data_IF_907911194834
#
_entry.id   IF_907911194834
#
_cell.length_a   1.000
_cell.length_b   1.000
_cell.length_c   1.000
_cell.angle_alpha   90.00
_cell.angle_beta   90.00
_cell.angle_gamma   90.00
#
_symmetry.space_group_name_H-M   'P 1'
#
loop_
_entity.id
_entity.type
_entity.pdbx_description
1 polymer ?
#
# COMPACT_ATOMS: atom_id res chain seq x y z
N UNK A 1 -11.69 9.40 -1.59
CA UNK A 1 -10.36 9.99 -0.69
C UNK A 1 -9.48 8.81 -0.20
N UNK A 2 -9.64 8.66 0.48
CA UNK A 2 -8.82 7.40 2.13
C UNK A 2 -8.37 6.69 0.92
N UNK A 3 -9.45 6.27 0.22
CA UNK A 3 -8.69 4.34 -0.73
C UNK A 3 -7.68 4.88 -1.44
N UNK A 4 -7.96 5.97 -1.96
CA UNK A 4 -6.70 6.67 -3.11
C UNK A 4 -5.80 6.90 -2.45
N UNK A 5 -5.34 7.70 -1.03
CA UNK A 5 -4.53 7.94 -0.58
C UNK A 5 -3.61 6.17 0.30
N UNK A 6 -4.63 5.41 0.62
CA UNK A 6 -3.78 4.12 1.24
C UNK A 6 -3.19 3.09 -0.02
N UNK A 7 -4.30 3.43 -1.16
CA UNK A 7 -3.24 3.06 -2.79
C UNK A 7 -2.03 3.88 -2.69
N UNK A 8 -1.96 5.44 -2.62
CA UNK A 8 -0.39 5.32 -3.12
C UNK A 8 0.48 5.24 -1.71
N UNK A 9 -0.13 5.39 -0.48
CA UNK A 9 0.92 4.53 0.51
C UNK A 9 1.55 3.72 -0.07
N UNK A 10 0.24 2.39 -0.37
CA UNK A 10 0.90 1.04 -0.78
C UNK A 10 1.85 1.14 -1.56
N UNK A 11 1.39 1.65 -2.96
CA UNK A 11 2.07 1.76 -4.49
C UNK A 11 3.65 2.19 -4.34
N UNK A 12 4.16 2.76 -2.78
CA UNK A 12 5.17 3.58 -2.73
C UNK A 12 5.95 2.32 -1.84
N UNK A 13 5.21 1.81 -0.46
CA UNK A 13 5.66 1.31 0.46
C UNK A 13 6.10 -0.11 0.06
N UNK A 14 5.58 -1.07 -0.90
CA UNK A 14 6.29 -2.41 -0.89
C UNK A 14 8.02 -2.46 -1.46
N UNK A 15 8.52 -1.99 -0.13
CA UNK A 15 10.10 -1.07 -0.78
C UNK A 15 11.02 -2.77 -0.50
N UNK A 16 10.12 -3.63 -0.09
CA UNK A 16 11.41 -5.05 0.01
C UNK A 16 11.32 -5.64 -1.53
N UNK A 17 10.44 -5.75 -1.93
CA UNK A 17 9.78 -6.46 -3.27
C UNK A 17 11.13 -5.83 -4.31
N UNK A 18 12.15 -4.93 -4.18
CA UNK A 18 13.01 -4.51 -5.26
C UNK A 18 14.30 -4.52 -4.39
N UNK A 19 14.55 -5.49 -3.45
CA UNK A 19 15.72 -6.04 -2.90
C UNK A 19 16.91 -6.67 -3.74
N UNK A 20 16.39 -7.51 -4.83
CA UNK A 20 17.01 -8.36 -5.80
C UNK A 20 17.90 -7.13 -6.32
N UNK A 21 17.52 -5.72 -6.50
CA UNK A 21 17.98 -5.24 -7.53
C UNK A 21 19.19 -4.80 -6.56
N UNK A 22 19.39 -4.74 -5.43
CA UNK A 22 20.39 -3.90 -4.98
C UNK A 22 21.60 -4.80 -4.18
N UNK A 23 20.76 -6.34 -4.15
CA UNK A 23 21.22 -6.92 -2.74
C UNK A 23 22.68 -7.48 -3.60
N UNK A 24 23.22 -7.73 -4.35
CA UNK A 24 24.20 -7.94 -5.47
C UNK A 24 25.51 -6.75 -4.96
N UNK A 25 24.97 -5.93 -5.00
CA UNK A 25 26.19 -4.64 -4.35
C UNK A 25 26.35 -5.10 -3.30
N UNK A 26 25.47 -5.03 -2.21
CA UNK A 26 25.35 -4.63 -1.31
C UNK A 26 26.22 -6.03 -0.54
N UNK A 27 25.95 -6.97 -0.98
CA UNK A 27 26.72 -8.35 -0.98
C UNK A 27 28.46 -7.96 -1.18
N UNK A 28 28.72 -6.99 -2.38
CA UNK A 28 30.29 -7.43 -2.28
C UNK A 28 31.08 -6.12 -1.49
N UNK A 29 29.99 -4.87 -1.25
CA UNK A 29 30.26 -4.10 0.13
C UNK A 29 30.67 -4.40 1.09
N UNK A 30 29.66 -5.08 1.19
CA UNK A 30 29.88 -5.70 2.96
C UNK A 30 31.13 -6.75 3.07
N UNK A 31 31.42 -7.29 1.89
CA UNK A 31 32.38 -9.20 1.94
C UNK A 31 31.33 -9.60 2.75
N UNK A 32 30.30 -10.25 2.37
CA UNK A 32 29.33 -11.04 3.49
C UNK A 32 29.33 -12.33 2.53
N UNK A 33 28.95 -13.29 2.97
CA UNK A 33 28.32 -14.07 2.48
C UNK A 33 27.21 -14.37 1.82
N UNK A 34 26.39 -15.69 0.83
CA UNK A 34 25.25 -15.79 0.49
C UNK A 34 24.45 -15.80 1.39
N UNK A 35 24.96 -16.94 2.71
CA UNK A 35 24.14 -16.89 3.58
C UNK A 35 23.83 -15.89 3.87
N UNK A 36 24.77 -14.80 4.50
CA UNK A 36 24.55 -13.77 5.25
C UNK A 36 23.74 -12.48 5.26
N UNK A 37 23.58 -12.40 2.91
CA UNK A 37 23.00 -11.51 2.75
C UNK A 37 21.93 -12.16 3.07
N UNK A 38 21.49 -13.24 2.68
CA UNK A 38 20.12 -13.85 3.03
C UNK A 38 19.67 -13.46 4.16
N UNK A 39 20.52 -13.70 5.42
CA UNK A 39 19.84 -13.14 7.27
C UNK A 39 19.04 -11.69 6.87
N UNK A 40 19.73 -10.58 5.83
CA UNK A 40 19.67 -9.64 5.77
C UNK A 40 18.15 -8.81 5.35
N UNK A 41 17.88 -10.27 4.52
CA UNK A 41 16.24 -9.97 3.88
C UNK A 41 15.70 -10.77 4.91
N UNK A 42 15.91 -11.55 5.71
CA UNK A 42 15.30 -12.17 6.75
C UNK A 42 14.96 -11.71 7.89
N UNK A 43 15.93 -10.73 8.02
CA UNK A 43 16.10 -9.26 8.92
C UNK A 43 14.81 -8.63 8.67
N UNK A 44 14.99 -7.93 7.61
CA UNK A 44 13.35 -7.58 6.97
C UNK A 44 11.98 -8.30 7.27
N UNK A 45 12.15 -8.84 6.94
CA UNK A 45 10.86 -10.02 6.66
C UNK A 45 10.50 -10.24 8.88
N UNK A 46 11.31 -10.60 9.07
CA UNK A 46 11.24 -10.30 10.63
C UNK A 46 10.64 -9.26 11.38
N UNK A 47 11.49 -7.90 10.68
CA UNK A 47 10.69 -6.64 11.08
C UNK A 47 9.35 -6.79 10.56
N UNK A 48 8.86 -7.16 10.00
CA UNK A 48 7.21 -7.55 9.64
C UNK A 48 6.37 -8.22 10.65
N UNK A 49 7.37 -8.99 11.21
CA UNK A 49 6.30 -9.81 12.57
C UNK A 49 6.09 -8.81 13.66
N UNK A 50 6.94 -7.73 13.82
CA UNK A 50 6.92 -7.09 14.70
C UNK A 50 6.07 -6.21 14.35
N UNK A 51 5.13 -6.05 13.12
CA UNK A 51 4.01 -5.10 13.19
C UNK A 51 2.74 -5.17 14.14
N UNK A 52 3.02 -6.02 14.93
CA UNK A 52 1.45 -5.56 16.06
C UNK A 52 1.19 -4.14 16.66
N UNK A 53 2.67 -4.10 16.88
CA UNK A 53 2.75 -2.87 17.56
C UNK A 53 2.65 -1.78 16.86
N UNK A 54 2.37 -1.87 15.88
CA UNK A 54 1.71 -0.17 14.94
C UNK A 54 0.56 -0.68 15.32
N UNK A 55 -0.33 -1.47 15.71
CA UNK A 55 -2.02 -1.82 15.75
C UNK A 55 -1.87 -0.75 17.18
N UNK A 56 -1.54 -1.49 18.79
CA UNK A 56 -0.94 -0.66 19.66
C UNK A 56 -0.78 0.71 19.64
N UNK A 57 0.03 1.43 18.74
CA UNK A 57 0.28 2.72 19.19
C UNK A 57 -0.97 2.89 18.06
N UNK A 58 -2.17 2.52 17.40
CA UNK A 58 -3.15 3.13 17.01
C UNK A 58 -4.33 3.58 17.92
N UNK A 59 -4.18 2.36 19.30
CA UNK A 59 -5.13 2.98 20.27
C UNK A 59 -4.64 4.39 20.69
N UNK A 60 -3.31 4.58 20.89
CA UNK A 60 -3.47 5.76 21.38
C UNK A 60 -2.98 7.16 21.00
N UNK A 61 -2.27 6.89 19.58
CA UNK A 61 -1.88 7.96 19.02
C UNK A 61 -3.01 7.86 17.50
N UNK A 62 -3.02 9.99 16.92
CA UNK A 62 -4.13 9.78 15.28
C UNK A 62 -3.32 8.98 14.49
N UNK A 63 -3.13 8.23 13.72
CA UNK A 63 -3.07 7.79 11.96
C UNK A 63 -2.58 8.64 11.38
N UNK A 64 -2.21 9.34 11.42
CA UNK A 64 -1.28 10.74 10.85
C UNK A 64 0.19 10.39 11.35
N UNK A 65 0.15 10.43 12.74
CA UNK A 65 1.43 10.10 13.62
C UNK A 65 2.29 8.99 13.25
N UNK A 66 1.52 8.02 13.80
CA UNK A 66 1.91 6.20 13.45
C UNK A 66 2.35 6.33 12.01
N UNK A 67 1.61 6.79 11.03
CA UNK A 67 2.08 6.95 9.10
C UNK A 67 3.35 8.09 9.18
N UNK A 68 3.74 8.42 9.78
CA UNK A 68 4.99 9.10 10.06
C UNK A 68 6.25 8.54 10.45
N UNK A 69 5.90 7.95 11.91
CA UNK A 69 6.42 7.06 12.76
C UNK A 69 6.94 5.97 11.78
N UNK A 70 6.41 5.01 10.65
CA UNK A 70 6.62 4.06 10.01
C UNK A 70 7.39 4.82 8.73
N UNK A 71 7.12 6.19 8.28
CA UNK A 71 8.03 6.82 7.31
C UNK A 71 9.82 7.04 7.96
N UNK A 72 9.50 8.01 9.04
CA UNK A 72 11.01 7.80 9.62
C UNK A 72 11.72 6.53 10.47
N UNK A 73 10.95 5.57 10.76
CA UNK A 73 11.28 4.11 10.66
C UNK A 73 12.30 3.56 9.52
N UNK A 74 11.51 3.93 7.88
CA UNK A 74 11.70 3.59 6.49
C UNK A 74 13.35 4.52 6.84
N UNK A 75 13.20 5.47 6.84
CA UNK A 75 14.27 6.35 5.94
C UNK A 75 15.46 5.83 6.72
N UNK A 76 15.34 5.52 8.26
CA UNK A 76 16.52 5.36 9.16
C UNK A 76 16.73 3.86 8.64
N UNK A 77 16.17 2.98 8.10
CA UNK A 77 16.64 1.95 7.98
C UNK A 77 17.37 1.54 6.78
N UNK A 78 16.16 2.04 5.37
CA UNK A 78 16.99 2.56 4.44
C UNK A 78 18.13 3.18 4.33
N UNK A 79 17.70 4.51 4.40
CA UNK A 79 19.04 5.54 4.69
C UNK A 79 20.97 5.08 5.09
N UNK A 80 20.41 4.04 6.41
CA UNK A 80 21.40 3.84 6.89
C UNK A 80 22.50 2.33 6.35
N UNK A 81 21.35 1.94 5.22
CA UNK A 81 21.82 0.63 4.20
C UNK A 81 22.24 1.86 3.16
N UNK A 82 21.93 2.86 2.69
CA UNK A 82 22.23 3.62 1.39
C UNK A 82 23.41 4.09 2.00
N UNK A 83 23.43 4.88 2.95
CA UNK A 83 25.24 5.24 3.51
C UNK A 83 26.14 4.23 3.33
N UNK A 84 25.73 2.83 3.71
CA UNK A 84 26.86 1.91 4.09
C UNK A 84 27.00 1.71 2.05
N UNK A 85 25.80 1.25 1.21
CA UNK A 85 26.47 0.86 0.17
C UNK A 85 27.07 1.97 -0.74
N UNK A 86 26.82 3.48 -0.27
CA UNK A 86 28.04 4.23 -0.60
C UNK A 86 29.24 4.45 0.03
N UNK A 87 29.50 3.78 0.85
CA UNK A 87 30.87 3.96 1.46
C UNK A 87 31.11 4.92 2.05
N UNK A 88 29.88 5.46 2.31
CA UNK A 88 30.19 7.06 3.47
C UNK A 88 30.63 6.41 4.94
N UNK A 89 29.86 5.32 5.23
CA UNK A 89 29.86 5.06 6.70
C UNK A 89 30.56 3.43 6.39
N UNK A 90 31.24 3.09 7.80
CA UNK A 90 31.00 1.34 8.03
C UNK A 90 30.40 0.82 9.18
N UNK A 91 29.43 -0.09 8.86
CA UNK A 91 28.41 -0.37 9.97
C UNK A 91 28.75 -2.02 10.01
N UNK A 92 29.08 -2.28 11.55
CA UNK A 92 29.06 -3.87 11.85
C UNK A 92 28.06 -4.56 11.30
N UNK A 93 27.81 -5.71 11.04
CA UNK A 93 26.90 -6.69 10.52
C UNK A 93 25.75 -7.06 10.84
N UNK A 94 25.93 -6.37 12.51
CA UNK A 94 24.72 -6.51 13.06
C UNK A 94 23.92 -5.62 13.11
N UNK A 95 24.38 -4.01 12.98
CA UNK A 95 23.76 -3.07 12.90
C UNK A 95 23.31 -3.24 11.47
N UNK A 96 24.11 -3.47 10.06
CA UNK A 96 23.43 -3.85 9.07
C UNK A 96 21.42 -4.83 9.59
N UNK A 97 21.71 -5.55 9.84
CA UNK A 97 20.56 -6.83 10.41
C UNK A 97 19.73 -5.81 10.59
N UNK A 98 20.21 -4.94 12.26
CA UNK A 98 19.26 -4.27 12.92
C UNK A 98 18.85 -3.07 11.76
N UNK A 99 19.27 -2.40 10.97
CA UNK A 99 18.39 -1.51 10.39
C UNK A 99 17.10 -2.15 8.99
N UNK A 100 17.76 -3.25 8.94
CA UNK A 100 16.99 -4.07 7.68
C UNK A 100 15.94 -3.95 8.58
N UNK A 101 15.67 -5.22 9.64
CA UNK A 101 14.99 -5.28 10.95
C UNK A 101 13.91 -3.92 10.95
N UNK A 102 14.24 -2.87 11.59
CA UNK A 102 13.70 -1.72 11.27
C UNK A 102 12.63 -1.00 10.09
N UNK A 103 13.98 -1.00 8.87
CA UNK A 103 13.28 -1.16 7.46
C UNK A 103 12.26 -2.10 7.40
N UNK A 104 11.71 -3.44 7.44
CA UNK A 104 11.29 -4.13 7.27
C UNK A 104 9.70 -3.73 8.34
N UNK A 105 9.94 -3.31 9.68
CA UNK A 105 8.65 -2.82 10.48
C UNK A 105 8.16 -1.68 10.05
N UNK A 106 8.68 -0.96 9.47
CA UNK A 106 8.57 0.25 8.92
C UNK A 106 7.28 -0.20 7.70
N UNK A 107 7.49 -1.26 6.90
CA UNK A 107 6.53 -1.52 5.70
C UNK A 107 4.84 -1.96 6.79
N UNK A 108 5.62 -3.01 7.74
CA UNK A 108 4.04 -3.41 8.43
C UNK A 108 3.68 -2.20 9.02
N UNK A 109 3.61 -1.29 9.36
CA UNK A 109 3.26 0.04 9.82
C UNK A 109 2.67 0.73 9.19
N UNK A 110 3.17 0.70 7.72
CA UNK A 110 2.63 1.25 6.77
C UNK A 110 0.90 0.81 6.64
N UNK A 111 1.57 -0.88 5.74
CA UNK A 111 0.20 -1.19 5.50
C UNK A 111 -0.91 -1.58 7.14
N UNK A 112 -0.68 -1.52 8.49
CA UNK A 112 -1.57 -1.36 9.66
C UNK A 112 -2.65 0.02 9.32
N UNK A 113 -1.34 1.01 9.16
CA UNK A 113 -2.16 2.33 8.62
C UNK A 113 -3.22 2.24 7.66
N UNK A 114 -2.95 1.64 6.53
CA UNK A 114 -3.74 0.99 5.60
C UNK A 114 -5.15 0.09 5.90
N UNK A 115 -4.91 -0.46 6.84
CA UNK A 115 -5.52 -1.52 6.69
C UNK A 115 -6.51 -0.68 7.89
N UNK A 116 -6.16 -0.18 8.56
CA UNK A 116 -7.18 0.57 9.73
C UNK A 116 -7.68 1.22 9.49
N UNK A 117 -7.37 2.27 8.27
CA UNK A 117 -8.12 3.32 7.47
C UNK A 117 -8.61 2.84 6.42
N UNK A 118 -9.11 1.70 5.98
CA UNK A 118 -9.57 0.95 5.23
C UNK A 118 -11.28 0.56 5.84
N UNK A 119 -10.89 -0.13 6.85
CA UNK A 119 -11.76 -0.92 7.77
C UNK A 119 -12.86 -0.16 8.46
N UNK A 120 -12.30 0.97 8.61
CA UNK A 120 -12.76 2.33 9.50
C UNK A 120 -13.79 2.98 8.53
N UNK A 121 -13.30 3.21 7.47
CA UNK A 121 -13.84 3.68 6.10
C UNK A 121 -14.85 3.28 5.65
N UNK A 122 -14.99 1.83 5.42
CA UNK A 122 -15.27 1.20 4.36
C UNK A 122 -16.37 0.02 4.93
N UNK A 123 -17.54 0.13 5.75
CA UNK A 123 -17.71 -1.32 6.77
C UNK A 123 -18.21 -2.01 5.85
N UNK A 124 -19.02 -2.20 4.79
CA UNK A 124 -19.66 -2.85 3.79
C UNK A 124 -18.63 -3.51 3.18
N UNK A 125 -18.16 -2.61 2.34
CA UNK A 125 -16.92 -3.32 1.30
C UNK A 125 -15.50 -3.27 1.70
N UNK A 126 -15.16 -3.33 3.11
CA UNK A 126 -13.75 -3.58 3.84
C UNK A 126 -13.28 -4.44 3.21
N UNK A 127 -13.46 -5.53 2.24
CA UNK A 127 -12.65 -6.94 1.84
C UNK A 127 -12.10 -6.04 0.63
N UNK A 128 -13.17 -5.44 -0.43
CA UNK A 128 -12.41 -4.87 -1.86
C UNK A 128 -12.07 -3.69 -1.11
N UNK A 129 -12.01 -3.00 -0.28
CA UNK A 129 -10.88 -1.76 -0.20
C UNK A 129 -9.70 -2.21 0.41
N UNK A 130 -9.49 -3.08 1.12
CA UNK A 130 -8.57 -3.83 1.36
C UNK A 130 -7.51 -4.68 0.46
N UNK A 131 -8.17 -5.18 0.03
CA UNK A 131 -7.81 -6.11 -1.25
C UNK A 131 -7.53 -5.05 -2.45
N UNK A 132 -8.12 -4.10 -3.03
CA UNK A 132 -7.16 -3.04 -3.40
C UNK A 132 -6.32 -2.35 -3.42
N UNK A 133 -6.46 -1.66 -1.89
CA UNK A 133 -5.15 -1.39 -1.29
C UNK A 133 -4.13 -1.75 -1.69
N UNK A 134 -4.00 -3.22 -0.69
CA UNK A 134 -2.73 -3.96 -0.61
C UNK A 134 -2.22 -4.42 -1.93
N UNK A 135 -3.30 -4.48 -2.89
CA UNK A 135 -2.51 -4.48 -3.67
C UNK A 135 -1.41 -3.96 -4.78
N UNK A 136 -1.22 -2.77 -4.45
CA UNK A 136 -0.86 -1.74 -5.16
C UNK A 136 0.41 -2.27 -4.59
N UNK A 137 1.09 -2.52 -3.02
CA UNK A 137 1.80 -2.78 -2.33
C UNK A 137 2.67 -4.03 -3.35
N UNK A 138 2.14 -4.79 -4.60
CA UNK A 138 2.28 -5.30 -5.64
C UNK A 138 3.08 -4.67 -6.20
N UNK A 139 3.13 -3.83 -6.83
CA UNK A 139 3.32 -2.51 -7.94
C UNK A 139 4.34 -2.21 -7.55
N UNK A 140 4.84 -1.77 -6.20
CA UNK A 140 5.99 -1.01 -5.83
C UNK A 140 7.24 -1.52 -6.52
N UNK A 141 8.15 -2.46 -6.70
CA UNK A 141 9.23 -3.08 -7.29
C UNK A 141 8.85 -2.29 -9.18
N UNK A 142 7.81 -2.90 -9.34
CA UNK A 142 8.33 -2.22 -11.18
C UNK A 142 8.04 -0.31 -11.17
N UNK A 143 7.74 0.22 -10.00
CA UNK A 143 7.24 1.75 -10.23
C UNK A 143 8.87 2.44 -9.83
N UNK A 144 10.06 1.58 -8.87
CA UNK A 144 10.82 2.15 -8.68
C UNK A 144 11.90 1.53 -9.56
N UNK A 145 11.70 0.11 -10.02
CA UNK A 145 12.53 -0.42 -11.57
C UNK A 145 12.19 1.35 -12.42
N UNK A 146 11.06 1.64 -12.99
CA UNK A 146 10.88 2.76 -13.71
C UNK A 146 11.91 3.98 -13.36
N UNK A 147 11.65 4.31 -12.14
CA UNK A 147 12.25 5.36 -11.66
C UNK A 147 13.87 5.43 -11.46
N UNK A 148 14.44 4.06 -11.07
CA UNK A 148 15.92 4.48 -11.55
C UNK A 148 16.36 4.13 -12.50
N UNK A 149 15.52 3.33 -13.60
CA UNK A 149 16.07 3.57 -15.15
C UNK A 149 15.59 4.95 -15.85
N UNK A 150 14.94 5.60 -15.16
CA UNK A 150 14.68 7.08 -15.41
C UNK A 150 15.96 7.82 -15.04
N UNK A 151 16.59 7.81 -13.85
CA UNK A 151 17.54 8.60 -13.80
C UNK A 151 18.44 8.25 -14.06
N UNK A 152 19.32 6.92 -13.69
CA UNK A 152 20.40 6.23 -14.16
C UNK A 152 19.93 4.41 -14.26
N UNK A 153 20.29 4.04 -15.14
CA UNK A 153 19.91 2.81 -15.11
C UNK A 153 21.15 1.73 -14.54
N UNK A 154 22.18 2.33 -14.36
CA UNK A 154 23.40 1.59 -13.74
C UNK A 154 23.39 1.41 -12.39
N UNK A 155 23.05 2.43 -11.54
CA UNK A 155 23.21 3.05 -10.43
C UNK A 155 21.81 2.07 -9.66
N UNK A 156 22.38 1.07 -8.94
CA UNK A 156 21.28 0.10 -8.52
C UNK A 156 21.36 0.52 -6.84
N UNK A 157 22.32 1.46 -6.47
CA UNK A 157 22.11 2.19 -4.95
C UNK A 157 21.02 3.34 -4.99
N UNK A 158 20.10 3.70 -6.17
CA UNK A 158 18.92 4.56 -6.12
C UNK A 158 17.99 3.91 -4.96
N UNK A 159 18.01 2.35 -5.66
CA UNK A 159 17.08 1.93 -5.05
C UNK A 159 16.64 2.28 -3.53
N UNK A 160 17.65 2.19 -2.84
CA UNK A 160 17.99 2.22 -1.34
C UNK A 160 17.76 3.31 -1.32
N UNK A 161 18.20 4.41 -1.67
CA UNK A 161 17.85 5.94 -1.47
C UNK A 161 16.08 6.65 -1.92
N UNK A 162 15.64 5.57 -3.09
CA UNK A 162 14.22 5.66 -2.58
C UNK A 162 13.48 5.15 -2.09
N UNK A 163 13.83 3.86 -1.72
CA UNK A 163 13.11 3.11 -0.41
C UNK A 163 12.91 4.00 1.09
N UNK A 164 14.16 4.96 1.26
CA UNK A 164 13.98 5.71 2.54
C UNK A 164 13.54 6.97 2.15
N UNK A 165 13.39 7.43 0.80
CA UNK A 165 13.18 8.92 0.71
C UNK A 165 11.12 8.70 -0.26
N UNK A 166 11.12 8.01 -0.78
CA UNK A 166 9.58 8.44 -1.59
C UNK A 166 8.66 7.68 -0.24
N UNK A 167 8.59 6.74 0.49
CA UNK A 167 7.60 6.80 1.38
C UNK A 167 7.15 7.77 2.76
N UNK A 168 8.82 9.07 2.48
CA UNK A 168 8.15 9.89 3.38
C UNK A 168 7.08 10.89 2.47
N UNK A 169 7.63 10.90 1.46
CA UNK A 169 7.54 12.14 0.58
C UNK A 169 5.98 11.73 0.33
N UNK A 170 5.81 10.37 0.35
CA UNK A 170 4.21 10.20 0.05
C UNK A 170 3.28 9.75 1.29
N UNK A 171 3.62 10.16 2.43
CA UNK A 171 3.55 10.35 3.72
C UNK A 171 2.85 11.65 3.55
N UNK A 172 3.88 12.50 3.39
CA UNK A 172 3.12 13.93 3.18
C UNK A 172 2.18 14.48 2.23
N UNK A 173 2.32 13.96 1.32
CA UNK A 173 1.29 14.40 0.26
C UNK A 173 0.09 13.45 0.18
N UNK A 174 -0.26 12.24 1.14
CA UNK A 174 -1.18 10.97 1.82
C UNK A 174 -1.93 12.17 2.89
N UNK A 175 -1.54 12.94 4.12
CA UNK A 175 -2.14 13.48 4.76
C UNK A 175 -3.26 13.97 4.34
N UNK A 176 -3.39 15.06 3.39
CA UNK A 176 -4.18 15.58 2.96
C UNK A 176 -5.86 14.93 2.51
N UNK A 177 -5.44 13.70 2.36
CA UNK A 177 -6.57 13.07 1.81
C UNK A 177 -6.82 11.72 2.97
N UNK A 178 -5.91 11.56 4.47
CA UNK A 178 -6.42 10.99 5.54
C UNK A 178 -7.15 11.47 6.45
N UNK A 179 -6.98 13.07 6.57
CA UNK A 179 -8.09 13.71 7.42
C UNK A 179 -9.25 13.60 7.10
N UNK A 180 -10.48 13.13 7.66
CA UNK A 180 -11.35 13.23 7.46
C UNK A 180 -12.09 14.89 7.45
N UNK A 181 -12.92 14.64 6.17
CA UNK A 181 -14.21 15.77 6.49
C UNK A 181 -15.59 15.10 6.90
N UNK A 182 -15.85 15.75 7.47
CA UNK A 182 -17.30 15.29 8.34
C UNK A 182 -18.46 15.39 7.02
N UNK A 183 -18.62 14.13 6.64
CA UNK A 183 -19.83 14.06 5.29
C UNK A 183 -20.91 13.16 6.07
N UNK A 184 -22.24 13.87 6.27
CA UNK A 184 -23.70 13.25 6.96
C UNK A 184 -23.89 11.72 5.98
N UNK A 185 -24.05 10.93 6.42
CA UNK A 185 -24.27 9.41 6.05
C UNK A 185 -26.05 10.04 5.31
N UNK A 186 -26.49 9.72 4.24
CA UNK A 186 -27.56 8.40 4.27
C UNK A 186 -28.10 8.43 2.68
N UNK A 187 -26.91 8.99 1.55
CA UNK A 187 -27.82 8.47 0.23
C UNK A 187 -26.37 7.51 -0.24
N UNK A 188 -26.20 6.58 -1.08
CA UNK A 188 -25.54 5.80 -2.02
C UNK A 188 -25.17 4.57 -2.27
N UNK A 189 -25.82 3.78 -1.32
CA UNK A 189 -25.29 2.21 -1.58
C UNK A 189 -25.26 1.74 -2.72
N UNK A 190 -26.09 1.96 -3.87
CA UNK A 190 -26.03 1.67 -5.38
C UNK A 190 -24.27 2.04 -6.22
N UNK A 191 -24.70 3.35 -5.62
CA UNK A 191 -23.32 4.49 -6.25
C UNK A 191 -21.94 4.08 -5.64
N UNK A 192 -21.99 2.78 -4.76
CA UNK A 192 -20.51 2.79 -3.86
C UNK A 192 -19.85 1.46 -5.30
N UNK A 193 -20.62 0.67 -5.54
CA UNK A 193 -20.30 -0.60 -6.57
C UNK A 193 -19.88 -0.30 -7.14
N UNK A 194 -20.06 0.20 -8.76
CA UNK A 194 -20.11 1.11 -9.33
C UNK A 194 -19.01 1.24 -9.25
N UNK A 195 -18.60 2.25 -8.13
CA UNK A 195 -17.15 3.36 -7.78
C UNK A 195 -16.12 2.36 -7.77
N UNK A 196 -16.63 1.13 -7.11
CA UNK A 196 -15.78 -0.10 -7.08
C UNK A 196 -14.72 -0.72 -8.05
N UNK A 197 -16.13 -1.18 -8.53
CA UNK A 197 -16.05 -1.60 -10.09
C UNK A 197 -14.79 -0.78 -11.04
N UNK A 198 -15.13 0.54 -10.96
CA UNK A 198 -14.21 1.26 -12.19
C UNK A 198 -12.57 1.50 -11.12
N UNK A 199 -12.50 1.49 -10.31
CA UNK A 199 -11.51 1.24 -9.20
C UNK A 199 -10.60 0.20 -9.60
N UNK A 200 -11.18 -0.90 -9.14
CA UNK A 200 -10.70 -1.92 -10.15
C UNK A 200 -10.44 -2.40 -11.48
N UNK A 201 -11.40 -2.10 -12.23
CA UNK A 201 -11.13 -2.00 -13.38
C UNK A 201 -9.66 -1.23 -14.06
N UNK A 202 -9.38 0.07 -13.24
CA UNK A 202 -8.47 0.85 -13.18
C UNK A 202 -7.38 0.41 -12.67
N UNK A 203 -7.30 -0.37 -11.51
CA UNK A 203 -6.07 -0.74 -11.07
C UNK A 203 -5.55 -2.19 -12.04
N UNK A 204 -6.98 -2.86 -12.44
CA UNK A 204 -6.41 -4.17 -13.20
C UNK A 204 -5.54 -3.13 -14.43
N UNK A 205 -5.86 -2.27 -15.40
CA UNK A 205 -5.41 -1.67 -15.89
C UNK A 205 -4.05 -1.08 -15.57
N UNK A 206 -3.64 -0.33 -14.56
CA UNK A 206 -2.58 0.07 -14.07
C UNK A 206 -1.77 -0.99 -13.88
N UNK A 207 -1.85 -2.22 -13.40
CA UNK A 207 -1.26 -3.48 -13.23
C UNK A 207 -0.59 -4.12 -14.51
N UNK A 208 -1.47 -3.90 -15.21
CA UNK A 208 -1.25 -4.92 -17.06
C UNK A 208 -0.24 -4.04 -17.76
N UNK A 209 -0.49 -2.22 -17.50
CA UNK A 209 0.63 -1.28 -18.04
C UNK A 209 1.44 -1.68 -17.23
N UNK A 210 1.77 -1.57 -16.47
CA UNK A 210 3.44 -1.61 -15.66
C UNK A 210 3.95 -3.44 -15.74
N UNK A 211 3.59 -4.24 -16.39
CA UNK A 211 3.63 -5.22 -16.61
C UNK A 211 4.09 -5.78 -18.01
N UNK A 212 3.50 -5.05 -18.99
CA UNK A 212 4.06 -5.15 -20.45
C UNK A 212 5.01 -4.22 -20.54
N UNK A 213 4.76 -2.84 -20.14
CA UNK A 213 5.19 -1.69 -20.80
C UNK A 213 6.76 -1.61 -19.33
N UNK A 214 6.83 -2.27 -18.16
CA UNK A 214 8.35 -2.10 -17.73
C UNK A 214 9.43 -2.65 -17.90
N UNK A 215 8.96 -4.05 -18.86
CA UNK A 215 9.96 -4.85 -20.03
C UNK A 215 11.03 -3.75 -20.85
N UNK A 216 9.59 -3.11 -21.30
CA UNK A 216 10.40 -2.39 -23.06
C UNK A 216 11.22 -1.35 -22.53
N UNK A 217 11.12 -0.83 -21.15
CA UNK A 217 11.61 0.20 -20.57
C UNK A 217 13.69 0.32 -21.02
N UNK A 218 13.89 0.01 -22.37
CA UNK A 218 15.08 0.20 -22.60
C UNK A 218 16.35 1.55 -22.37
N UNK A 219 15.40 2.23 -22.91
CA UNK A 219 16.19 4.17 -22.81
C UNK A 219 15.73 4.37 -21.03
N UNK A 220 16.08 5.36 -20.87
CA UNK A 220 15.93 6.52 -19.79
C UNK A 220 14.65 6.95 -20.15
N UNK A 221 14.66 7.51 -21.77
CA UNK A 221 13.50 8.37 -22.14
C UNK A 221 12.19 7.54 -21.91
N UNK A 222 12.37 6.22 -22.63
CA UNK A 222 11.29 5.38 -22.67
C UNK A 222 10.84 5.38 -21.06
N UNK A 223 11.51 4.90 -20.05
CA UNK A 223 11.65 4.70 -18.49
C UNK A 223 10.80 6.12 -18.35
N UNK A 224 11.27 6.83 -18.59
CA UNK A 224 10.24 8.27 -18.64
C UNK A 224 9.17 8.52 -18.86
N UNK A 225 8.59 8.20 -19.78
CA UNK A 225 7.23 8.07 -20.49
C UNK A 225 6.30 7.26 -20.01
N UNK A 226 6.65 6.31 -19.74
CA UNK A 226 6.23 4.67 -19.59
C UNK A 226 5.77 4.85 -17.67
N UNK A 227 6.94 5.67 -16.78
CA UNK A 227 6.91 6.35 -15.38
C UNK A 227 5.81 7.85 -15.65
N UNK A 228 5.35 8.28 -16.34
CA UNK A 228 4.87 9.56 -16.59
C UNK A 228 2.75 9.04 -16.69
N UNK A 229 3.15 7.36 -17.35
CA UNK A 229 1.70 7.03 -17.91
C UNK A 229 1.29 6.12 -16.24
N UNK A 230 2.12 5.55 -15.53
CA UNK A 230 2.05 4.97 -14.61
C UNK A 230 1.51 5.66 -13.08
N UNK A 231 2.27 7.31 -13.15
CA UNK A 231 1.79 8.38 -12.04
C UNK A 231 0.44 8.81 -12.73
N UNK A 232 0.02 8.96 -13.69
CA UNK A 232 -1.17 9.57 -13.85
C UNK A 232 -1.93 9.08 -13.90
N UNK A 233 -2.29 7.18 -14.33
CA UNK A 233 -2.83 6.36 -14.15
C UNK A 233 -3.12 6.15 -12.16
N UNK A 234 -2.49 6.40 -11.41
CA UNK A 234 -2.37 6.38 -10.17
C UNK A 234 -3.21 7.79 -9.56
N UNK A 235 -3.10 8.70 -10.27
CA UNK A 235 -3.32 10.48 -9.82
C UNK A 235 -4.93 9.96 -10.38
N UNK A 236 -5.48 9.24 -11.48
CA UNK A 236 -6.79 9.27 -11.99
C UNK A 236 -7.84 9.40 -11.17
N UNK A 237 -8.09 8.16 -10.57
CA UNK A 237 -9.34 7.96 -9.05
C UNK A 237 -9.11 10.12 -8.14
N UNK A 238 -8.22 10.06 -8.17
CA UNK A 238 -8.34 11.41 -7.38
C UNK A 238 -8.72 12.67 -7.99
N UNK A 239 -8.41 12.70 -9.31
CA UNK A 239 -8.99 13.78 -10.18
C UNK A 239 -10.35 14.01 -10.27
N UNK A 240 -10.53 12.31 -10.49
CA UNK A 240 -12.37 12.43 -10.76
C UNK A 240 -12.90 12.54 -9.90
N UNK A 241 -12.47 12.28 -8.54
CA UNK A 241 -13.40 12.61 -7.34
C UNK A 241 -13.62 14.22 -6.97
N UNK A 242 -12.38 14.73 -7.28
CA UNK A 242 -12.26 15.86 -7.34
C UNK A 242 -13.26 16.87 -8.15
N UNK A 243 -13.27 16.66 -9.66
CA UNK A 243 -14.24 16.99 -10.29
C UNK A 243 -15.36 16.97 -9.91
N UNK A 244 -16.06 15.69 -9.74
CA UNK A 244 -17.41 15.26 -9.38
C UNK A 244 -17.81 16.59 -8.40
N UNK A 245 -16.52 15.95 -7.03
CA UNK A 245 -17.14 17.19 -5.82
C UNK A 245 -17.41 18.38 -6.02
N UNK A 246 -16.10 19.21 -7.02
CA UNK A 246 -16.35 20.19 -7.43
C UNK A 246 -17.95 20.57 -8.39
N UNK A 247 -18.39 19.89 -8.86
CA UNK A 247 -19.45 19.60 -10.01
C UNK A 247 -20.60 19.66 -9.16
N UNK A 248 -20.56 19.41 -7.91
CA UNK A 248 -22.00 18.57 -7.32
C UNK A 248 -22.07 19.62 -6.37
N UNK A 249 -20.60 20.51 -5.56
CA UNK A 249 -20.22 21.53 -4.86
C UNK A 249 -20.97 23.00 -5.63
N UNK A 250 -20.69 22.96 -7.11
CA UNK A 250 -21.52 23.93 -7.80
C UNK A 250 -22.57 23.66 -8.26
N UNK A 251 -23.86 22.48 -8.24
CA UNK A 251 -24.69 22.32 -8.80
C UNK A 251 -25.49 22.76 -7.42
N UNK A 252 -25.03 22.11 -6.41
CA UNK A 252 -25.89 22.73 -4.70
C UNK A 252 -25.25 24.23 -4.09
N UNK A 253 -24.49 25.08 -5.01
CA UNK A 253 -24.29 26.25 -4.96
C UNK A 253 -25.57 26.88 -5.86
N UNK A 254 -25.75 26.53 -6.90
CA UNK A 254 -26.48 26.79 -7.74
C UNK A 254 -28.59 26.65 -7.24
N UNK A 255 -28.31 25.31 -6.38
CA UNK A 255 -30.13 25.17 -5.83
C UNK A 255 -29.97 25.98 -4.42
N UNK A 256 -28.85 26.16 -3.72
CA UNK A 256 -29.11 26.77 -2.63
C UNK A 256 -29.34 28.23 -3.11
N UNK A 257 -28.84 28.80 -4.23
CA UNK A 257 -29.21 30.19 -4.99
C UNK A 257 -30.73 29.97 -5.37
N UNK A 258 -31.16 28.76 -5.51
CA UNK A 258 -32.94 28.65 -6.00
C UNK A 258 -33.78 28.96 -4.78
N UNK A 259 -33.13 27.80 -4.12
CA UNK A 259 -33.76 27.47 -2.77
C UNK A 259 -34.08 28.73 -1.82
N UNK A 260 -32.74 29.62 -2.13
CA UNK A 260 -33.67 31.21 -1.42
C UNK A 260 -33.59 31.89 -1.88
N UNK A 261 -34.55 31.89 -3.18
CA UNK A 261 -35.45 32.01 -3.95
C UNK A 261 -36.52 32.08 -3.49
N UNK A 262 -37.17 30.78 -3.26
CA UNK A 262 -38.49 30.28 -3.05
C UNK A 262 -38.41 30.58 -1.16
N UNK A 263 -37.81 30.51 -0.69
CA UNK A 263 -37.49 30.60 1.24
C UNK A 263 -38.09 32.18 1.40
N UNK A 264 -38.52 33.10 0.29
CA UNK A 264 -39.14 34.26 0.81
C UNK A 264 -40.55 34.15 0.86
N UNK A 265 -41.21 32.69 0.71
CA UNK A 265 -42.55 32.91 0.41
C UNK A 265 -43.00 31.14 1.02
N UNK A 266 -42.34 31.52 2.40
CA UNK A 266 -43.46 30.35 3.23
C UNK A 266 -42.69 30.20 4.61
N UNK A 267 -43.10 30.85 5.16
CA UNK A 267 -43.25 30.07 6.73
C UNK A 267 -44.48 29.80 7.03
N UNK A 268 -44.44 28.79 7.68
CA UNK A 268 -45.20 27.98 8.75
C UNK A 268 -45.15 26.63 8.56
N UNK A 269 -45.30 26.07 10.08
CA UNK A 269 -45.80 24.53 10.64
C UNK A 269 -44.53 23.10 10.27
N UNK A 270 -44.16 22.62 10.94
CA UNK A 270 -45.19 22.12 12.18
C UNK A 270 -43.79 21.50 12.81
N UNK A 271 -43.87 21.37 14.23
CA UNK A 271 -43.37 20.17 15.07
C UNK A 271 -43.07 18.85 14.66
N UNK A 272 -42.45 17.79 14.76
CA UNK A 272 -42.79 16.48 15.14
C UNK A 272 -41.68 15.50 15.54
N UNK A 273 -42.11 15.14 17.11
CA UNK A 273 -41.82 13.56 17.43
C UNK A 273 -40.46 12.59 16.88
N UNK A 274 -39.52 12.47 18.29
CA UNK A 274 -38.90 10.97 17.77
C UNK A 274 -39.03 10.42 19.24
N UNK A 275 -39.22 9.41 19.42
CA UNK A 275 -39.04 8.24 20.39
C UNK A 275 -39.23 7.01 20.05
N UNK A 276 -38.33 5.81 20.17
CA UNK A 276 -38.10 4.69 19.79
C UNK A 276 -38.25 4.10 18.73
N UNK A 277 -37.62 2.62 18.42
CA UNK A 277 -36.27 2.13 19.34
C UNK A 277 -36.03 0.61 18.37
N UNK A 278 -35.25 -0.01 19.12
CA UNK A 278 -34.85 -1.38 19.34
C UNK A 278 -34.78 -2.08 17.72
N UNK A 279 -33.89 -3.11 17.71
CA UNK A 279 -33.74 -4.45 17.38
C UNK A 279 -32.88 -4.57 16.44
N UNK A 280 -31.97 -4.35 16.23
CA UNK A 280 -31.08 -5.20 14.73
C UNK A 280 -30.64 -6.57 14.87
N UNK A 281 -31.03 -7.62 14.42
CA UNK A 281 -31.30 -9.35 14.80
C UNK A 281 -30.07 -9.61 14.60
N UNK A 282 -29.02 -10.15 15.44
CA UNK A 282 -28.25 -10.99 15.57
C UNK A 282 -28.00 -12.25 14.82
N UNK A 283 -27.90 -11.79 13.53
CA UNK A 283 -27.19 -12.67 12.49
C UNK A 283 -25.62 -12.84 12.40
N UNK A 284 -25.04 -13.75 12.46
CA UNK A 284 -23.88 -14.21 12.20
C UNK A 284 -23.17 -13.65 11.78
N UNK A 285 -22.70 -12.16 11.56
CA UNK A 285 -21.43 -11.90 10.56
C UNK A 285 -19.70 -11.98 11.24
N UNK A 286 -19.68 -12.66 9.88
CA UNK A 286 -18.13 -12.96 10.56
C UNK A 286 -17.65 -11.33 10.39
N UNK A 287 -17.33 -10.55 11.12
CA UNK A 287 -16.92 -9.53 11.44
C UNK A 287 -16.72 -8.55 13.03
N UNK A 288 -16.96 -8.95 13.99
CA UNK A 288 -16.67 -8.70 14.47
C UNK A 288 -15.40 -8.60 15.29
N UNK A 289 -15.38 -7.04 16.65
CA UNK A 289 -13.42 -7.75 16.28
C UNK A 289 -13.52 -8.61 17.85
N UNK A 290 -12.95 -9.64 17.55
CA UNK A 290 -12.99 -10.93 18.17
C UNK A 290 -11.49 -10.31 19.23
N UNK A 291 -11.78 -10.37 21.04
CA UNK A 291 -11.17 -10.24 21.70
C UNK A 291 -10.03 -11.30 21.41
N UNK A 292 -8.63 -10.54 21.42
CA UNK A 292 -7.32 -11.46 20.77
C UNK A 292 -7.23 -12.63 21.54
N UNK A 293 -7.35 -12.87 23.00
CA UNK A 293 -7.65 -14.08 23.69
C UNK A 293 -8.54 -15.04 22.98
N UNK A 294 -9.56 -14.83 22.71
CA UNK A 294 -10.40 -15.22 21.64
C UNK A 294 -10.23 -15.85 20.97
N UNK A 295 -9.50 -15.54 19.95
CA UNK A 295 -8.53 -15.42 18.74
C UNK A 295 -7.95 -16.66 18.66
N UNK A 296 -6.65 -16.63 19.61
CA UNK A 296 -5.46 -17.13 19.44
C UNK A 296 -5.96 -18.79 20.17
N UNK A 297 -7.45 -18.54 20.99
CA UNK A 297 -8.08 -20.15 21.20
C UNK A 297 -8.53 -21.18 20.09
N UNK A 298 -8.84 -20.34 19.02
CA UNK A 298 -9.82 -21.11 17.80
C UNK A 298 -8.53 -21.76 17.18
N UNK A 299 -9.20 -23.01 17.00
CA UNK A 299 -8.23 -23.46 15.89
C UNK A 299 -8.34 -23.23 14.42
N UNK A 300 -9.44 -22.84 14.08
CA UNK A 300 -9.26 -22.03 12.77
C UNK A 300 -8.11 -20.68 12.70
N UNK A 301 -7.91 -20.06 13.59
CA UNK A 301 -6.59 -18.91 13.31
C UNK A 301 -5.58 -19.87 13.45
N UNK A 302 -5.24 -20.70 13.96
CA UNK A 302 -3.86 -21.57 13.84
C UNK A 302 -3.21 -22.44 12.86
N UNK A 303 -4.57 -22.77 12.06
CA UNK A 303 -4.89 -23.47 10.82
C UNK A 303 -4.73 -21.96 9.95
N UNK A 304 -4.97 -20.59 9.66
CA UNK A 304 -4.91 -19.92 8.83
C UNK A 304 -3.60 -19.51 9.47
N UNK A 305 -3.16 -19.40 10.48
CA UNK A 305 -1.79 -18.68 10.43
C UNK A 305 -0.82 -19.80 9.92
N UNK A 306 -0.50 -21.34 9.97
CA UNK A 306 0.20 -22.16 9.74
C UNK A 306 0.03 -21.73 8.59
N UNK A 307 -1.08 -21.64 7.88
CA UNK A 307 -1.38 -21.76 6.14
C UNK A 307 -0.81 -20.59 5.79
N UNK A 308 -0.41 -19.38 6.08
CA UNK A 308 0.33 -18.44 5.83
C UNK A 308 1.51 -17.87 6.03
N UNK A 309 1.83 -18.75 6.90
CA UNK A 309 3.17 -18.97 7.68
C UNK A 309 3.82 -19.58 6.83
N UNK A 310 3.31 -20.99 6.15
CA UNK A 310 3.91 -22.09 5.27
C UNK A 310 3.86 -20.89 3.75
N UNK A 311 2.69 -20.33 3.66
CA UNK A 311 2.10 -20.05 1.94
C UNK A 311 3.24 -18.80 1.78
N UNK A 312 2.92 -17.77 2.69
CA UNK A 312 3.47 -16.51 2.53
C UNK A 312 4.70 -16.20 2.67
N UNK A 313 5.88 -17.07 3.24
CA UNK A 313 6.78 -17.06 4.01
C UNK A 313 7.68 -17.69 2.35
N UNK A 314 7.34 -18.55 1.68
CA UNK A 314 7.50 -18.98 0.27
C UNK A 314 7.59 -18.07 -0.48
N UNK A 315 6.52 -17.32 -1.11
CA UNK A 315 6.41 -16.46 -1.56
C UNK A 315 7.95 -14.89 -1.55
N UNK A 316 7.74 -15.12 -0.02
CA UNK A 316 8.87 -13.73 0.43
C UNK A 316 10.22 -14.30 0.34
N UNK A 317 10.57 -15.83 0.47
CA UNK A 317 12.10 -16.49 -0.01
C UNK A 317 12.11 -16.56 -0.74
N UNK A 318 10.77 -16.60 -1.94
CA UNK A 318 11.47 -16.77 -3.14
C UNK A 318 11.90 -15.16 -3.80
N UNK A 319 11.03 -14.46 -3.94
CA UNK A 319 11.55 -12.64 -3.79
C UNK A 319 12.40 -11.97 -3.35
N UNK A 320 13.03 -12.48 -1.89
CA UNK A 320 14.29 -12.02 -1.90
C UNK A 320 15.82 -12.76 -2.14
N UNK A 321 15.57 -13.58 -2.82
CA UNK A 321 16.60 -14.64 -3.52
C UNK A 321 16.77 -14.39 -5.31
N UNK A 322 15.87 -13.85 -5.72
CA UNK A 322 15.28 -13.92 -6.66
C UNK A 322 16.68 -13.29 -7.77
N UNK A 323 17.09 -12.10 -7.28
CA UNK A 323 18.48 -11.60 -7.57
C UNK A 323 19.81 -12.38 -8.07
N UNK A 324 19.58 -13.27 -6.96
CA UNK A 324 20.94 -14.73 -6.45
C UNK A 324 20.45 -15.64 -7.07
N UNK A 325 19.26 -15.91 -7.63
CA UNK A 325 18.62 -17.12 -8.52
C UNK A 325 19.19 -17.19 -9.70
N UNK A 326 18.68 -15.73 -10.17
CA UNK A 326 18.86 -15.03 -11.66
C UNK A 326 20.12 -14.78 -12.44
N UNK A 327 20.89 -14.59 -11.02
CA UNK A 327 22.34 -14.57 -11.21
C UNK A 327 22.88 -15.91 -11.62
N UNK A 328 22.70 -16.46 -10.92
CA UNK A 328 23.49 -18.40 -10.56
C UNK A 328 23.01 -19.11 -12.27
N UNK A 329 21.97 -18.56 -12.77
CA UNK A 329 21.90 -19.06 -14.43
C UNK A 329 21.94 -18.25 -15.44
N UNK A 330 22.99 -17.11 -15.06
CA UNK A 330 23.81 -16.15 -15.89
C UNK A 330 22.77 -15.32 -16.79
N UNK A 331 21.35 -15.12 -15.74
CA UNK A 331 20.69 -14.01 -16.54
C UNK A 331 20.34 -12.48 -15.77
N UNK A 332 21.46 -12.30 -15.18
CA UNK A 332 21.85 -10.86 -14.74
C UNK A 332 21.21 -9.73 -15.14
N UNK A 333 21.22 -9.39 -16.76
CA UNK A 333 20.63 -8.62 -17.57
C UNK A 333 19.10 -8.55 -17.51
N UNK A 334 18.58 -9.14 -16.62
CA UNK A 334 16.61 -9.67 -16.66
C UNK A 334 16.38 -9.36 -15.23
N UNK A 335 17.15 -9.24 -14.34
CA UNK A 335 16.59 -9.19 -12.98
C UNK A 335 15.48 -8.10 -12.62
N UNK A 336 15.95 -7.09 -13.35
CA UNK A 336 14.76 -6.18 -13.51
C UNK A 336 13.38 -6.58 -13.87
N UNK A 337 13.26 -7.17 -15.32
CA UNK A 337 11.98 -7.72 -15.69
C UNK A 337 11.27 -8.90 -15.14
N UNK A 338 12.23 -9.72 -14.42
CA UNK A 338 11.73 -10.85 -13.40
C UNK A 338 11.12 -10.45 -12.09
N UNK A 339 11.82 -9.04 -11.91
CA UNK A 339 11.20 -8.16 -10.40
C UNK A 339 9.73 -7.83 -10.60
N UNK A 340 10.02 -6.94 -11.60
CA UNK A 340 8.56 -6.81 -12.53
C UNK A 340 7.82 -7.29 -12.45
N UNK A 341 7.88 -8.62 -13.47
CA UNK A 341 6.81 -10.02 -13.48
C UNK A 341 6.23 -10.63 -12.05
N UNK A 342 7.80 -10.91 -11.30
CA UNK A 342 7.23 -11.05 -9.43
C UNK A 342 6.32 -10.13 -8.54
N UNK A 343 6.15 -8.76 -8.68
CA UNK A 343 5.48 -8.14 -8.68
C UNK A 343 4.35 -7.43 -9.35
N UNK A 344 4.09 -8.39 -10.47
CA UNK A 344 2.76 -8.32 -10.92
C UNK A 344 1.70 -9.21 -10.88
N UNK A 345 2.83 -10.81 -10.51
CA UNK A 345 1.82 -11.69 -9.97
C UNK A 345 1.53 -11.29 -8.48
N UNK A 346 2.03 -10.78 -7.99
CA UNK A 346 1.96 -10.14 -5.93
C UNK A 346 0.52 -9.35 -6.46
N UNK A 347 0.68 -8.51 -7.27
CA UNK A 347 -0.06 -7.40 -7.36
C UNK A 347 -1.79 -7.72 -7.60
N UNK A 348 -1.72 -8.98 -8.59
CA UNK A 348 -2.73 -9.41 -9.05
C UNK A 348 -3.45 -10.27 -8.25
N UNK A 349 -2.42 -11.50 -7.47
CA UNK A 349 -2.96 -12.03 -6.30
C UNK A 349 -3.33 -11.93 -5.05
N UNK A 350 -3.32 -10.40 -4.88
CA UNK A 350 -3.74 -9.54 -3.87
C UNK A 350 -4.99 -9.22 -4.30
N UNK A 351 -5.49 -8.20 -5.41
CA UNK A 351 -6.36 -7.74 -6.12
C UNK A 351 -7.80 -8.28 -6.41
N UNK A 352 -7.04 -10.18 -6.44
CA UNK A 352 -7.81 -11.15 -6.84
C UNK A 352 -8.76 -11.85 -5.51
N UNK A 353 -7.70 -11.83 -4.82
CA UNK A 353 -8.34 -12.30 -3.33
C UNK A 353 -9.38 -11.90 -3.13
N UNK A 354 -10.43 -11.41 -3.24
CA UNK A 354 -11.73 -11.21 -2.99
C UNK A 354 -12.51 -11.04 -4.34
N UNK A 355 -12.08 -11.65 -5.23
CA UNK A 355 -12.97 -11.79 -6.83
C UNK A 355 -14.25 -12.43 -6.15
N UNK A 356 -14.42 -13.86 -5.44
CA UNK A 356 -15.45 -14.32 -4.76
C UNK A 356 -16.62 -13.23 -4.60
N UNK A 357 -16.18 -12.29 -3.25
CA UNK A 357 -16.75 -11.34 -2.34
C UNK A 357 -17.38 -10.79 -4.27
N UNK A 358 -17.12 -10.37 -5.46
CA UNK A 358 -17.88 -9.57 -6.32
C UNK A 358 -18.54 -10.51 -7.08
N UNK A 359 -18.32 -12.01 -6.83
CA UNK A 359 -19.06 -12.52 -7.48
C UNK A 359 -20.59 -13.35 -7.04
N UNK A 360 -20.52 -13.04 -5.35
CA UNK A 360 -21.78 -13.49 -4.87
C UNK A 360 -22.35 -12.12 -4.55
N UNK A 361 -22.14 -10.82 -4.74
CA UNK A 361 -23.28 -9.67 -4.47
C UNK A 361 -23.69 -10.04 -5.94
#
# INVERSE_FOLDING_TARGET
MVLVATTWIQAFTGTNLDFSSYSTDLKAILSVSQVQLNYVSVASDAGKAFGWCSGVFLLYFPTWVVLFVAAFMGLIGYGLQWLVIQQFISLPYFLVLLSSLLAGTSISWFNTVCYVLCIKTFQTNRALALSLSISFNGVSASIYNLIAKSIDPNDTKLYLLLNAIVPLIISVFALRSIIPHSHSSDETTRHDRANFLSLTALAVITGLYLLVLSSISSNPFIARLILSGAIILLLLPFITSRIVNSFFSFQLANDEFEVQKELIDSDLNEEGFYENGLQKDRSLVLGEEHSTRLLVRKWDFWLYYVAYLCGGTLGLVYSNNLGQISESLGYRADISSLVSLYSACSFFGRLLSTMPDFLQG
#
